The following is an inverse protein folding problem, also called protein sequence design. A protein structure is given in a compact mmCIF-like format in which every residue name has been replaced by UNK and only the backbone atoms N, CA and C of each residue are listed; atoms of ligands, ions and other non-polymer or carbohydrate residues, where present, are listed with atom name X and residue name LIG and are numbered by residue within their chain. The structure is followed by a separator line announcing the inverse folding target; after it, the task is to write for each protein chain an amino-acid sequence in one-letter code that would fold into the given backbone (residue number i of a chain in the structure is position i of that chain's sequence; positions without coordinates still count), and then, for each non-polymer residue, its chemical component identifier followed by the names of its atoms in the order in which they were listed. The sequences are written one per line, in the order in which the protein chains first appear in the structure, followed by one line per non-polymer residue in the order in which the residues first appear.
data_IF_953958108725
#
_entry.id   IF_953958108725
#
_cell.length_a   1.000
_cell.length_b   1.000
_cell.length_c   1.000
_cell.angle_alpha   90.00
_cell.angle_beta   90.00
_cell.angle_gamma   90.00
#
_symmetry.space_group_name_H-M   'P 1'
#
loop_
_entity.id
_entity.type
_entity.pdbx_description
1 polymer ?
#
# COMPACT_ATOMS: atom_id res chain seq x y z
N UNK A 1 -9.66 -9.65 39.56
CA UNK A 1 -8.63 -10.41 38.40
C UNK A 1 -8.39 -9.12 37.35
N UNK A 2 -8.96 -7.93 37.27
CA UNK A 2 -8.39 -6.66 36.30
C UNK A 2 -7.37 -6.12 36.85
N UNK A 3 -6.90 -6.00 38.09
CA UNK A 3 -5.53 -5.31 38.38
C UNK A 3 -4.54 -5.83 38.09
N UNK A 4 -4.36 -6.81 38.50
CA UNK A 4 -3.18 -7.91 38.01
C UNK A 4 -2.38 -7.75 36.38
N UNK A 5 -3.55 -8.14 35.44
CA UNK A 5 -3.00 -7.59 34.33
C UNK A 5 -2.38 -6.52 33.83
N UNK A 6 -2.87 -5.26 34.36
CA UNK A 6 -2.92 -3.91 34.04
C UNK A 6 -0.88 -3.58 34.63
N UNK A 7 -1.31 -4.69 35.66
CA UNK A 7 0.77 -4.36 36.24
C UNK A 7 1.30 -4.96 35.93
N UNK A 8 1.03 -5.88 35.27
CA UNK A 8 2.45 -7.28 34.40
C UNK A 8 2.17 -6.21 32.91
N UNK A 9 1.24 -6.15 32.19
CA UNK A 9 1.64 -4.84 31.02
C UNK A 9 2.58 -3.78 31.15
N UNK A 10 2.07 -2.96 32.44
CA UNK A 10 2.77 -1.80 32.71
C UNK A 10 4.66 -1.89 32.95
N UNK A 11 4.79 -3.14 33.71
CA UNK A 11 5.87 -3.93 33.63
C UNK A 11 7.21 -4.13 32.88
N UNK A 12 5.85 -5.28 31.60
CA UNK A 12 6.78 -5.31 30.89
C UNK A 12 7.13 -4.53 29.69
N UNK A 13 6.47 -3.10 29.51
CA UNK A 13 6.37 -1.89 28.75
C UNK A 13 7.62 -0.80 29.76
N UNK A 14 8.08 -0.74 30.39
CA UNK A 14 8.98 -0.54 31.46
C UNK A 14 10.19 -0.91 31.35
N UNK A 15 9.96 -2.33 31.09
CA UNK A 15 11.40 -3.95 30.67
C UNK A 15 12.11 -3.27 29.29
N UNK A 16 11.19 -3.06 28.37
CA UNK A 16 11.29 -3.18 27.20
C UNK A 16 11.82 -1.67 26.63
N UNK A 17 11.78 -0.15 27.44
CA UNK A 17 12.10 0.61 27.54
C UNK A 17 13.56 1.14 27.91
N UNK A 18 13.70 0.60 28.91
CA UNK A 18 15.09 0.40 29.14
C UNK A 18 16.01 -0.75 28.73
N UNK A 19 16.30 -1.21 27.44
CA UNK A 19 16.94 -2.20 27.07
C UNK A 19 17.02 -1.92 25.64
N UNK A 20 17.70 -2.58 25.19
CA UNK A 20 18.37 -2.03 23.30
C UNK A 20 17.09 -2.86 22.54
N UNK A 21 16.65 -3.90 22.96
CA UNK A 21 15.68 -4.43 22.68
C UNK A 21 14.35 -3.46 21.79
N UNK A 22 14.06 -3.14 23.72
CA UNK A 22 12.54 -1.92 23.22
C UNK A 22 12.81 -0.83 22.17
N UNK A 23 13.97 -0.05 22.39
CA UNK A 23 14.43 0.82 20.80
C UNK A 23 14.54 0.03 19.25
N UNK A 24 15.05 -1.06 19.48
CA UNK A 24 14.68 -2.00 17.81
C UNK A 24 13.33 -2.70 17.40
N UNK A 25 12.63 -2.66 18.64
CA UNK A 25 11.20 -3.20 18.11
C UNK A 25 10.38 -1.63 17.86
N UNK A 26 10.75 -0.65 19.03
CA UNK A 26 10.02 0.76 18.33
C UNK A 26 10.92 1.24 16.78
N UNK A 27 11.60 1.29 16.53
CA UNK A 27 12.03 1.26 15.25
C UNK A 27 11.40 0.83 14.13
N UNK A 28 11.85 -0.78 14.45
CA UNK A 28 11.08 -1.28 13.45
C UNK A 28 9.30 -1.75 12.80
N UNK A 29 8.69 -0.76 14.32
CA UNK A 29 7.65 -1.04 14.28
C UNK A 29 7.10 0.90 13.39
N UNK A 30 7.95 1.76 13.20
CA UNK A 30 7.93 2.73 12.63
C UNK A 30 8.02 2.59 11.44
N UNK A 31 9.07 2.27 11.06
CA UNK A 31 9.43 1.48 9.56
C UNK A 31 8.20 0.76 8.72
N UNK A 32 7.76 -0.49 9.58
CA UNK A 32 6.69 -0.92 9.24
C UNK A 32 5.40 0.08 8.73
N UNK A 33 5.13 0.86 9.66
CA UNK A 33 3.79 1.44 9.28
C UNK A 33 4.15 2.49 8.62
N UNK A 34 5.40 2.77 8.32
CA UNK A 34 5.61 3.97 7.23
C UNK A 34 5.78 3.25 6.15
N UNK A 35 5.91 1.91 5.69
CA UNK A 35 5.98 1.29 4.75
C UNK A 35 4.42 1.40 4.12
N UNK A 36 3.79 0.91 5.19
CA UNK A 36 2.35 0.65 4.82
C UNK A 36 1.37 1.81 4.45
N UNK A 37 1.84 3.33 4.69
CA UNK A 37 1.67 4.32 4.85
C UNK A 37 1.82 4.84 3.68
N UNK A 38 2.94 4.75 2.87
CA UNK A 38 3.38 4.58 1.92
C UNK A 38 2.98 4.08 0.64
N UNK A 39 2.67 2.74 0.83
CA UNK A 39 1.92 1.86 -0.22
C UNK A 39 0.16 2.23 -0.10
N UNK A 40 -0.33 2.67 0.54
CA UNK A 40 -1.61 2.97 0.72
C UNK A 40 -1.32 4.83 -0.45
N UNK A 41 -0.78 5.26 -0.17
CA UNK A 41 -0.35 6.54 -0.94
C UNK A 41 -0.15 6.58 -2.10
N UNK A 42 0.32 5.13 -2.48
CA UNK A 42 0.83 4.23 -3.98
C UNK A 42 -0.20 4.33 -4.34
N UNK A 43 -1.13 3.35 -4.04
CA UNK A 43 -2.27 3.07 -4.38
C UNK A 43 -3.56 4.17 -4.80
N UNK A 44 -3.67 4.64 -3.80
CA UNK A 44 -4.83 5.94 -3.87
C UNK A 44 -4.13 6.93 -5.50
N UNK A 45 -2.92 7.07 -5.34
CA UNK A 45 -2.09 7.77 -6.55
C UNK A 45 -2.87 6.71 -7.90
N UNK A 46 -2.41 5.72 -8.21
CA UNK A 46 -2.89 4.78 -8.91
C UNK A 46 -4.16 4.67 -9.11
N UNK A 47 -4.99 4.66 -8.51
CA UNK A 47 -6.33 4.34 -8.73
C UNK A 47 -6.82 5.84 -9.31
N UNK A 48 -5.94 6.90 -8.64
CA UNK A 48 -6.37 8.51 -9.13
C UNK A 48 -6.19 8.58 -10.91
N UNK A 49 -4.94 8.54 -10.94
CA UNK A 49 -4.47 8.40 -12.35
C UNK A 49 -5.24 7.78 -12.99
N UNK A 50 -5.31 6.30 -12.59
CA UNK A 50 -5.80 5.09 -14.20
C UNK A 50 -7.60 5.60 -14.03
N UNK A 51 -8.26 6.10 -13.21
CA UNK A 51 -9.07 6.59 -13.58
C UNK A 51 -9.30 7.69 -14.24
N UNK A 52 -8.69 8.94 -14.07
CA UNK A 52 -8.52 9.83 -15.09
C UNK A 52 -8.33 10.11 -15.96
N UNK A 53 -7.25 9.18 -16.43
CA UNK A 53 -6.81 8.23 -18.01
C UNK A 53 -7.69 7.71 -18.75
N UNK A 54 -8.48 6.77 -17.72
CA UNK A 54 -9.39 6.34 -18.75
C UNK A 54 -10.32 6.94 -18.67
N UNK A 55 -11.26 7.99 -18.03
CA UNK A 55 -12.52 8.79 -18.36
C UNK A 55 -11.19 9.84 -19.70
N UNK A 56 -10.38 10.09 -19.41
CA UNK A 56 -9.57 10.94 -20.89
C UNK A 56 -9.76 10.67 -21.84
N UNK A 57 -9.02 9.22 -22.14
CA UNK A 57 -9.05 8.59 -23.45
C UNK A 57 -10.35 8.34 -23.61
N UNK A 58 -11.80 7.96 -22.92
CA UNK A 58 -12.60 7.18 -23.56
C UNK A 58 -13.38 8.40 -24.30
N UNK A 59 -12.96 9.73 -23.48
CA UNK A 59 -14.38 10.71 -23.82
C UNK A 59 -13.19 11.04 -25.14
N UNK A 60 -12.24 11.26 -25.35
CA UNK A 60 -11.41 11.50 -26.65
C UNK A 60 -11.38 10.76 -27.82
N UNK A 61 -11.45 9.53 -27.21
CA UNK A 61 -11.82 8.31 -28.78
C UNK A 61 -13.34 8.53 -28.93
N UNK A 62 -14.22 8.69 -28.16
CA UNK A 62 -15.97 9.30 -28.29
C UNK A 62 -15.50 10.49 -29.20
N UNK A 63 -15.35 11.66 -28.64
CA UNK A 63 -15.64 12.78 -29.45
C UNK A 63 -14.83 12.75 -30.91
N UNK A 64 -13.52 12.03 -30.68
CA UNK A 64 -12.84 11.87 -32.14
C UNK A 64 -13.49 11.05 -33.09
N UNK A 65 -14.56 9.88 -33.15
CA UNK A 65 -15.46 9.01 -33.37
C UNK A 65 -16.19 10.49 -33.98
N UNK A 66 -17.14 10.90 -33.33
CA UNK A 66 -18.34 11.38 -33.73
C UNK A 66 -17.95 12.94 -34.44
N UNK A 67 -16.58 13.37 -34.58
CA UNK A 67 -16.28 14.28 -35.34
C UNK A 67 -16.18 14.12 -36.68
N UNK A 68 -15.35 12.59 -36.66
CA UNK A 68 -15.03 11.97 -38.13
C UNK A 68 -15.77 11.07 -38.45
N UNK A 69 -17.12 10.89 -37.77
CA UNK A 69 -18.54 10.53 -37.90
C UNK A 69 -18.62 8.90 -38.42
N UNK A 70 -17.24 8.76 -37.24
CA UNK A 70 -17.12 6.86 -37.76
C UNK A 70 -17.97 6.59 -36.57
N UNK A 71 -19.05 5.94 -36.50
CA UNK A 71 -19.53 5.29 -35.50
C UNK A 71 -19.10 4.20 -34.84
N UNK A 72 -18.57 3.45 -35.84
CA UNK A 72 -17.18 1.96 -35.45
C UNK A 72 -16.59 2.87 -34.39
N UNK A 73 -15.51 4.12 -34.54
CA UNK A 73 -14.37 4.20 -33.92
C UNK A 73 -15.64 5.22 -32.77
N UNK A 74 -16.65 5.28 -32.82
CA UNK A 74 -17.44 6.45 -31.91
C UNK A 74 -17.87 5.39 -30.55
N UNK A 75 -18.64 3.88 -31.51
CA UNK A 75 -19.18 3.11 -30.15
C UNK A 75 -17.72 1.79 -29.91
N UNK A 76 -17.08 1.33 -30.72
CA UNK A 76 -16.36 -0.01 -30.45
C UNK A 76 -14.93 0.41 -29.66
N UNK A 77 -14.37 1.89 -30.38
CA UNK A 77 -13.43 2.25 -30.20
C UNK A 77 -13.52 2.70 -28.28
N UNK A 78 -14.41 3.22 -28.30
CA UNK A 78 -14.83 3.80 -26.46
C UNK A 78 -14.96 3.03 -25.58
N UNK A 79 -15.39 1.71 -26.30
CA UNK A 79 -15.45 0.59 -25.61
C UNK A 79 -14.20 0.04 -25.08
N UNK A 80 -13.30 -0.31 -26.04
CA UNK A 80 -12.31 -0.56 -25.95
C UNK A 80 -11.31 0.35 -25.33
N UNK A 81 -11.08 1.47 -25.23
CA UNK A 81 -11.09 2.74 -24.78
C UNK A 81 -11.10 2.34 -22.63
N UNK A 82 -12.32 1.99 -23.04
CA UNK A 82 -12.90 1.94 -21.90
C UNK A 82 -11.97 0.46 -20.87
N UNK A 83 -11.87 -0.24 -21.33
CA UNK A 83 -11.59 -1.84 -20.98
C UNK A 83 -10.15 -1.47 -21.00
N UNK A 84 -9.34 -1.18 -21.56
CA UNK A 84 -7.90 -1.13 -21.44
C UNK A 84 -7.72 -0.45 -20.34
N UNK A 85 -8.26 1.10 -19.95
CA UNK A 85 -7.74 1.85 -18.95
C UNK A 85 -8.21 1.24 -17.63
N UNK A 86 -9.53 0.53 -17.10
CA UNK A 86 -10.08 -0.32 -16.79
C UNK A 86 -9.15 -1.41 -16.23
N UNK A 87 -8.45 -2.22 -17.12
CA UNK A 87 -7.63 -3.08 -16.69
C UNK A 87 -6.31 -3.21 -16.41
N UNK A 88 -5.39 -1.87 -17.20
CA UNK A 88 -4.36 -1.18 -16.15
C UNK A 88 -4.71 -0.51 -15.24
N UNK A 89 -5.26 0.15 -14.83
CA UNK A 89 -5.91 0.52 -13.46
C UNK A 89 -5.91 -0.75 -12.22
N UNK A 90 -6.54 -1.61 -12.89
CA UNK A 90 -6.52 -3.00 -12.02
C UNK A 90 -5.45 -3.35 -11.54
N UNK A 91 -4.70 -3.67 -13.09
CA UNK A 91 -2.80 -4.43 -12.96
C UNK A 91 -1.93 -3.29 -12.03
N UNK A 92 -2.07 -2.11 -12.07
CA UNK A 92 -1.26 -1.21 -11.28
C UNK A 92 -1.82 -1.22 -10.34
N UNK A 93 -3.19 -1.26 -9.21
CA UNK A 93 -3.77 -1.14 -8.04
C UNK A 93 -2.97 -2.66 -7.91
N UNK A 94 -3.08 -3.94 -8.11
CA UNK A 94 -2.72 -4.98 -7.90
C UNK A 94 -1.16 -4.72 -7.50
N UNK A 95 -0.26 -4.68 -8.69
CA UNK A 95 1.10 -4.42 -8.35
C UNK A 95 1.33 -3.69 -7.25
N UNK A 96 0.74 -2.47 -6.63
CA UNK A 96 1.00 -1.47 -5.92
C UNK A 96 0.00 -1.88 -4.56
N UNK A 97 -0.58 -2.85 -4.48
CA UNK A 97 -0.87 -4.08 -3.39
C UNK A 97 0.54 -5.09 -2.67
N UNK A 98 0.81 -5.58 -3.97
CA UNK A 98 1.49 -6.55 -3.70
C UNK A 98 2.67 -6.12 -3.26
N UNK A 99 3.53 -5.02 -3.73
CA UNK A 99 4.33 -4.18 -2.84
C UNK A 99 4.37 -3.81 -1.75
N UNK A 100 3.05 -3.16 -1.69
CA UNK A 100 2.80 -2.89 -0.05
C UNK A 100 3.36 -3.81 0.74
N UNK A 101 2.38 -4.85 0.57
CA UNK A 101 2.27 -6.22 1.70
C UNK A 101 3.97 -6.78 1.81
N UNK A 102 4.47 -6.82 0.77
CA UNK A 102 6.17 -7.69 0.65
C UNK A 102 6.85 -6.55 1.31
N UNK A 103 6.73 -5.30 0.80
CA UNK A 103 7.66 -4.25 2.29
C UNK A 103 7.01 -4.32 3.00
N UNK A 104 6.21 -4.25 4.28
CA UNK A 104 5.65 -4.74 5.06
C UNK A 104 6.68 -6.17 5.76
N UNK A 105 6.07 -6.96 5.21
CA UNK A 105 6.81 -8.42 5.39
C UNK A 105 8.14 -8.36 5.93
N UNK A 106 9.18 -7.48 4.83
CA UNK A 106 10.31 -7.67 4.99
C UNK A 106 10.39 -6.59 6.34
N UNK A 107 10.32 -5.52 6.61
CA UNK A 107 10.44 -5.17 7.73
C UNK A 107 10.11 -5.26 8.96
N UNK A 108 9.00 -6.33 8.95
CA UNK A 108 8.35 -7.12 10.08
C UNK A 108 10.03 -7.80 10.28
N UNK A 109 9.88 -8.68 9.48
CA UNK A 109 11.21 -10.11 9.76
C UNK A 109 12.53 -8.94 10.09
N UNK A 110 12.93 -8.01 9.24
CA UNK A 110 14.00 -7.95 9.44
C UNK A 110 14.19 -7.05 11.01
N UNK A 111 13.06 -6.64 12.12
CA UNK A 111 12.65 -6.27 13.32
C UNK A 111 12.61 -7.84 14.16
N UNK A 112 12.55 -8.43 13.35
CA UNK A 112 12.26 -9.72 14.68
C UNK A 112 13.97 -10.17 14.70
N UNK A 113 14.22 -10.04 13.67
CA UNK A 113 15.78 -10.35 13.62
C UNK A 113 16.41 -9.64 14.27
N UNK A 114 16.26 -8.32 14.19
CA UNK A 114 17.49 -7.36 15.12
C UNK A 114 16.82 -7.29 16.65
N UNK A 115 15.71 -7.64 17.24
CA UNK A 115 15.16 -7.94 18.10
C UNK A 115 15.74 -9.23 19.08
N UNK A 116 15.96 -10.07 18.31
CA UNK A 116 16.28 -11.15 18.80
C UNK A 116 17.86 -11.19 18.91
N UNK A 117 18.58 -10.90 18.29
CA UNK A 117 19.81 -10.46 17.82
C UNK A 117 20.29 -9.72 19.43
N UNK A 118 19.16 -8.26 19.69
CA UNK A 118 19.55 -7.50 20.44
C UNK A 118 18.87 -8.30 22.03
N UNK A 119 18.26 -9.21 22.18
CA UNK A 119 18.05 -10.33 23.29
C UNK A 119 19.21 -11.08 23.87
N UNK A 120 19.93 -11.84 22.36
CA UNK A 120 21.07 -12.49 22.60
C UNK A 120 22.26 -11.77 23.71
N UNK A 121 22.39 -10.17 23.45
CA UNK A 121 23.37 -9.70 23.86
C UNK A 121 23.24 -8.96 25.31
N UNK A 122 22.32 -8.75 25.56
CA UNK A 122 22.04 -9.02 27.08
C UNK A 122 22.00 -9.75 27.93
#
# INVERSE_FOLDING_TARGET
MKTTLSTVLGALLLALTSCQTGETLATGTTSTVGSAAQGVGRTAKTLGSGTVNTVGNTAATAGSGIAERDLNKATVGTVKAAGQGAGSTAVGTGKSHLKTTSGALKDTGKTMTDTAEAAEKE
#
